data_IF_001149501635
#
_entry.id   IF_001149501635
#
_cell.length_a   1.000
_cell.length_b   1.000
_cell.length_c   1.000
_cell.angle_alpha   90.00
_cell.angle_beta   90.00
_cell.angle_gamma   90.00
#
_symmetry.space_group_name_H-M   'P 1'
#
loop_
_entity.id
_entity.type
_entity.pdbx_description
1 polymer ?
#
# COMPACT_ATOMS: atom_id res chain seq x y z
N UNK A 1 -24.85 3.00 15.96
CA UNK A 1 -24.56 1.95 16.61
C UNK A 1 -23.80 1.94 17.51
N UNK A 2 -24.00 1.87 18.98
CA UNK A 2 -22.78 2.43 19.93
C UNK A 2 -22.45 0.99 20.40
N UNK A 3 -22.70 -0.68 20.53
CA UNK A 3 -22.18 -1.30 20.79
C UNK A 3 -21.09 -2.02 19.12
N UNK A 4 -19.75 -1.99 19.24
CA UNK A 4 -19.13 -2.59 20.47
C UNK A 4 -18.53 -0.95 20.95
N UNK A 5 -18.82 0.08 20.49
CA UNK A 5 -17.14 1.25 20.95
C UNK A 5 -17.59 1.54 22.57
N UNK A 6 -18.77 1.11 23.03
CA UNK A 6 -19.22 1.43 24.27
C UNK A 6 -17.87 0.05 25.21
N UNK A 7 -17.82 -0.83 24.71
CA UNK A 7 -17.10 -2.09 25.53
C UNK A 7 -15.48 -1.35 25.32
N UNK A 8 -14.82 -1.04 24.30
CA UNK A 8 -13.70 -0.23 24.23
C UNK A 8 -13.58 1.24 24.91
N UNK A 9 -14.59 1.54 24.95
CA UNK A 9 -14.16 2.89 25.87
C UNK A 9 -14.15 2.50 27.41
N UNK A 10 -15.02 1.65 27.83
CA UNK A 10 -14.85 1.22 29.38
C UNK A 10 -13.56 0.60 29.51
N UNK A 11 -12.55 -0.39 28.30
CA UNK A 11 -11.40 -0.75 28.29
C UNK A 11 -10.53 0.35 28.57
N UNK A 12 -10.90 1.66 27.77
CA UNK A 12 -9.53 2.65 28.21
C UNK A 12 -9.84 3.41 29.18
N UNK A 13 -11.20 3.53 29.87
CA UNK A 13 -11.59 4.32 30.59
C UNK A 13 -11.27 3.76 32.40
N UNK A 14 -11.24 2.35 32.31
CA UNK A 14 -11.47 1.56 33.64
C UNK A 14 -10.14 1.14 33.94
N UNK A 15 -9.21 0.93 33.14
CA UNK A 15 -8.27 0.48 32.91
C UNK A 15 -6.91 1.75 32.99
N UNK A 16 -5.83 0.96 33.91
CA UNK A 16 -4.19 1.78 33.57
C UNK A 16 -3.44 1.95 32.63
N UNK A 17 -3.21 3.34 32.19
CA UNK A 17 -2.51 2.91 30.73
C UNK A 17 -1.47 2.19 30.38
N UNK A 18 -0.70 1.54 31.46
CA UNK A 18 0.29 0.63 31.50
C UNK A 18 -0.29 -1.23 31.35
N UNK A 19 -1.81 -1.10 31.87
CA UNK A 19 -2.32 -2.32 31.81
C UNK A 19 -3.00 -2.92 29.81
N UNK A 20 -2.63 -1.64 29.26
CA UNK A 20 -3.72 -1.40 28.45
C UNK A 20 -3.42 -2.12 27.10
N UNK A 21 -4.01 -3.45 26.28
CA UNK A 21 -3.61 -4.78 25.60
C UNK A 21 -4.10 -4.43 24.72
N UNK A 22 -4.24 -4.33 23.26
CA UNK A 22 -4.92 -4.56 22.18
C UNK A 22 -5.19 -5.71 22.11
N UNK A 23 -4.10 -6.66 21.55
CA UNK A 23 -4.47 -7.89 21.28
C UNK A 23 -5.21 -8.76 22.85
N UNK A 24 -4.96 -8.79 23.58
CA UNK A 24 -5.70 -8.76 24.98
C UNK A 24 -6.85 -8.60 24.37
N UNK A 25 -7.62 -7.78 24.73
CA UNK A 25 -8.77 -6.96 24.22
C UNK A 25 -9.32 -7.64 23.07
N UNK A 26 -8.96 -7.25 21.85
CA UNK A 26 -9.46 -8.27 20.69
C UNK A 26 -9.64 -9.62 20.85
N UNK A 27 -8.60 -10.20 21.68
CA UNK A 27 -9.12 -11.85 22.00
C UNK A 27 -10.64 -11.89 23.10
N UNK A 28 -10.60 -10.64 24.11
CA UNK A 28 -12.10 -11.11 24.86
C UNK A 28 -13.04 -10.64 24.05
N UNK A 29 -13.06 -9.76 23.12
CA UNK A 29 -13.85 -9.08 22.29
C UNK A 29 -14.76 -10.42 21.28
N UNK A 30 -13.71 -11.47 20.92
CA UNK A 30 -14.92 -12.70 20.38
C UNK A 30 -16.11 -13.33 21.60
N UNK A 31 -15.87 -13.37 22.72
CA UNK A 31 -16.67 -13.73 23.84
C UNK A 31 -17.54 -12.94 23.50
N UNK A 32 -17.43 -11.31 23.62
CA UNK A 32 -18.14 -10.25 24.04
C UNK A 32 -19.24 -10.47 22.95
N UNK A 33 -18.65 -10.99 21.33
CA UNK A 33 -19.95 -11.22 20.41
C UNK A 33 -20.85 -11.86 20.39
N UNK A 34 -20.05 -12.97 20.61
CA UNK A 34 -20.92 -14.31 20.88
C UNK A 34 -22.10 -14.03 22.33
N UNK A 35 -21.73 -13.21 23.47
CA UNK A 35 -22.66 -13.00 24.38
C UNK A 35 -23.53 -11.78 23.86
N UNK A 36 -23.13 -11.00 23.03
CA UNK A 36 -24.30 -10.04 22.72
C UNK A 36 -24.98 -11.05 21.68
N UNK A 37 -24.57 -11.37 20.83
CA UNK A 37 -25.32 -12.66 19.42
C UNK A 37 -26.74 -13.20 20.09
N UNK A 38 -26.04 -13.78 22.04
CA UNK A 38 -27.52 -14.77 22.58
C UNK A 38 -28.23 -14.20 23.24
N UNK A 39 -27.81 -12.48 23.72
CA UNK A 39 -28.03 -11.61 24.37
C UNK A 39 -29.77 -10.85 23.26
N UNK A 40 -29.24 -11.60 21.83
CA UNK A 40 -30.28 -10.68 20.94
C UNK A 40 -29.79 -8.77 21.02
N UNK A 41 -29.18 -8.11 21.32
CA UNK A 41 -28.47 -6.99 21.68
C UNK A 41 -27.81 -6.71 20.59
N UNK A 42 -28.45 -5.56 19.99
CA UNK A 42 -27.62 -5.26 18.50
C UNK A 42 -26.75 -4.51 18.62
N UNK A 43 -25.45 -4.65 17.77
CA UNK A 43 -24.09 -4.46 17.52
C UNK A 43 -23.51 -4.26 16.17
N UNK A 44 -22.00 -3.23 16.02
CA UNK A 44 -21.91 -3.35 14.73
C UNK A 44 -21.23 -4.88 14.53
N UNK A 45 -21.78 -5.64 13.39
CA UNK A 45 -21.17 -6.94 13.33
C UNK A 45 -19.54 -6.58 12.51
N UNK A 46 -18.40 -6.61 13.11
CA UNK A 46 -17.41 -6.34 12.52
C UNK A 46 -16.92 -7.17 11.20
N UNK A 47 -16.69 -6.00 10.15
CA UNK A 47 -16.18 -5.96 8.77
C UNK A 47 -15.06 -7.26 8.86
N UNK A 48 -15.24 -8.30 7.81
CA UNK A 48 -14.02 -8.75 7.48
C UNK A 48 -13.13 -8.18 6.58
N UNK A 49 -11.72 -7.76 6.91
CA UNK A 49 -10.53 -7.00 7.04
C UNK A 49 -9.78 -8.49 6.95
N UNK A 50 -8.94 -8.37 5.66
CA UNK A 50 -7.84 -8.92 5.43
C UNK A 50 -6.59 -8.89 6.29
N UNK A 51 -6.02 -9.30 6.73
CA UNK A 51 -4.67 -9.55 7.53
C UNK A 51 -3.56 -8.63 7.06
N UNK A 52 -3.26 -8.49 5.36
CA UNK A 52 -2.84 -7.57 4.53
C UNK A 52 -3.26 -6.36 4.61
N UNK A 53 -2.29 -5.34 4.87
CA UNK A 53 -3.11 -3.40 4.54
C UNK A 53 -1.99 -3.52 3.26
N UNK A 54 -1.61 -4.41 2.75
CA UNK A 54 -1.23 -4.22 1.42
C UNK A 54 -1.79 -4.71 0.10
N UNK A 55 -2.01 -3.46 -0.46
CA UNK A 55 -2.60 -3.64 -1.92
C UNK A 55 -2.08 -4.19 -2.89
N UNK A 56 -0.45 -4.12 -2.82
CA UNK A 56 0.30 -5.25 -3.74
C UNK A 56 1.17 -6.45 -2.80
N UNK A 57 0.79 -7.38 -3.53
CA UNK A 57 1.43 -8.69 -2.88
C UNK A 57 2.07 -9.88 -3.49
N UNK A 58 3.32 -10.56 -3.56
CA UNK A 58 3.47 -11.73 -4.47
C UNK A 58 2.60 -12.71 -5.14
N UNK A 59 3.02 -13.23 -5.89
CA UNK A 59 2.09 -14.37 -6.61
C UNK A 59 2.24 -15.47 -5.93
N UNK A 60 1.12 -15.86 -5.63
CA UNK A 60 0.79 -17.03 -4.59
C UNK A 60 0.83 -16.66 -3.15
N UNK A 61 0.44 -15.14 -2.60
CA UNK A 61 -0.12 -14.84 -1.39
C UNK A 61 -0.94 -15.26 -0.88
N UNK A 62 -1.40 -16.43 0.48
CA UNK A 62 -2.48 -16.13 1.22
C UNK A 62 -3.07 -15.11 2.00
N UNK A 63 -4.22 -14.84 1.58
CA UNK A 63 -5.26 -13.49 2.37
C UNK A 63 -5.93 -14.10 3.33
N UNK A 64 -5.77 -13.56 4.43
CA UNK A 64 -6.28 -14.35 5.44
C UNK A 64 -6.89 -13.03 6.36
N UNK A 65 -8.49 -13.48 6.32
CA UNK A 65 -9.70 -12.52 6.57
C UNK A 65 -9.65 -13.01 8.33
N UNK A 66 -9.85 -11.42 8.80
CA UNK A 66 -10.03 -12.06 10.16
C UNK A 66 -12.10 -12.22 10.90
N UNK A 67 -11.90 -13.14 11.58
CA UNK A 67 -13.33 -13.85 12.46
C UNK A 67 -13.27 -13.46 13.39
N UNK A 68 -13.55 -12.56 13.59
CA UNK A 68 -13.73 -11.99 15.29
C UNK A 68 -15.06 -12.79 16.58
N UNK A 69 -15.73 -13.63 15.30
CA UNK A 69 -16.87 -13.78 16.23
C UNK A 69 -17.22 -15.43 15.17
N UNK A 70 -17.00 -16.35 16.11
CA UNK A 70 -16.85 -18.33 15.68
C UNK A 70 -17.88 -18.24 15.33
N UNK A 71 -19.17 -17.82 15.64
CA UNK A 71 -20.54 -18.51 15.50
C UNK A 71 -21.02 -17.93 13.59
N UNK A 72 -20.05 -16.85 13.42
CA UNK A 72 -20.78 -15.94 12.18
C UNK A 72 -19.67 -17.14 10.78
N UNK A 73 -20.01 -16.75 9.46
CA UNK A 73 -19.83 -17.05 8.13
C UNK A 73 -19.17 -15.95 7.27
N UNK A 74 -18.11 -15.98 7.17
CA UNK A 74 -18.06 -14.57 6.07
C UNK A 74 -17.83 -15.16 4.54
N UNK A 75 -18.38 -14.72 3.65
CA UNK A 75 -18.93 -14.85 2.42
C UNK A 75 -18.41 -13.97 1.55
N UNK A 76 -17.58 -13.96 0.23
CA UNK A 76 -16.63 -13.39 -0.57
C UNK A 76 -17.23 -13.65 -2.20
N UNK A 77 -16.78 -12.50 -2.72
CA UNK A 77 -17.17 -12.31 -4.00
C UNK A 77 -15.47 -12.15 -4.89
N UNK A 78 -15.15 -12.38 -6.08
CA UNK A 78 -14.37 -11.85 -7.22
C UNK A 78 -14.63 -11.07 -7.68
N UNK A 79 -15.80 -10.92 -8.57
CA UNK A 79 -16.52 -10.36 -9.46
C UNK A 79 -16.95 -9.14 -9.44
N UNK A 80 -16.56 -8.44 -8.25
CA UNK A 80 -17.15 -7.17 -7.92
C UNK A 80 -18.46 -7.03 -7.26
N UNK A 81 -18.95 -8.29 -7.15
CA UNK A 81 -20.64 -8.17 -6.94
C UNK A 81 -20.75 -8.31 -5.17
N UNK A 82 -21.85 -7.69 -4.75
CA UNK A 82 -21.25 -8.03 -3.15
C UNK A 82 -21.90 -9.25 -2.82
N UNK A 83 -21.33 -9.59 -1.46
CA UNK A 83 -21.63 -11.01 -1.28
C UNK A 83 -23.16 -11.32 -0.72
N UNK A 84 -23.32 -12.82 -0.60
CA UNK A 84 -24.45 -13.18 -0.58
C UNK A 84 -24.72 -14.49 0.03
N UNK A 85 -25.71 -15.17 1.16
CA UNK A 85 -24.79 -16.83 1.88
C UNK A 85 -24.61 -17.50 0.71
N UNK A 86 -25.41 -17.18 -1.04
CA UNK A 86 -24.95 -18.21 -2.11
C UNK A 86 -23.66 -17.54 -2.57
N UNK A 87 -22.85 -16.57 -2.28
CA UNK A 87 -21.75 -16.55 -2.77
C UNK A 87 -20.34 -17.54 -2.01
N UNK A 88 -19.21 -17.52 -2.61
CA UNK A 88 -18.08 -18.44 -1.64
C UNK A 88 -18.03 -18.11 -0.50
N UNK A 89 -18.09 -19.31 0.50
CA UNK A 89 -17.59 -19.39 1.65
C UNK A 89 -16.53 -19.47 2.39
N UNK A 90 -15.96 -18.63 3.24
CA UNK A 90 -14.54 -18.51 3.43
C UNK A 90 -14.82 -19.47 4.92
N UNK A 91 -14.02 -20.53 4.26
CA UNK A 91 -13.46 -21.71 5.33
C UNK A 91 -11.71 -22.14 5.26
N UNK A 92 -11.10 -21.05 4.32
CA UNK A 92 -9.46 -21.21 4.55
C UNK A 92 -8.87 -19.82 3.85
N UNK A 93 -7.92 -19.59 4.16
CA UNK A 93 -6.96 -18.41 3.35
C UNK A 93 -7.12 -18.46 1.96
N UNK A 94 -7.14 -17.19 0.97
CA UNK A 94 -7.51 -17.39 -0.11
C UNK A 94 -6.01 -17.68 -0.94
N UNK A 95 -5.90 -18.01 -2.14
CA UNK A 95 -4.53 -18.13 -2.44
C UNK A 95 -5.06 -16.87 -3.67
N UNK A 96 -3.36 -15.91 -3.80
CA UNK A 96 -3.83 -14.99 -4.77
C UNK A 96 -2.87 -15.22 -6.03
N UNK A 97 -3.33 -15.39 -7.52
CA UNK A 97 -2.56 -15.75 -8.42
C UNK A 97 -2.58 -14.80 -9.56
N UNK A 98 -4.08 -13.72 -9.25
CA UNK A 98 -3.87 -12.80 -10.85
C UNK A 98 -4.19 -11.53 -9.39
N UNK A 99 -4.22 -10.37 -10.45
CA UNK A 99 -5.14 -9.21 -9.94
C UNK A 99 -6.70 -9.32 -9.41
N UNK A 100 -6.93 -9.17 -8.39
CA UNK A 100 -8.11 -9.15 -8.13
C UNK A 100 -8.64 -8.50 -6.94
N UNK A 101 -10.20 -8.31 -6.95
CA UNK A 101 -11.07 -7.48 -5.95
C UNK A 101 -11.88 -8.59 -5.24
N UNK A 102 -11.55 -8.42 -3.90
CA UNK A 102 -12.34 -9.25 -3.36
C UNK A 102 -13.35 -8.48 -2.16
N UNK A 103 -14.60 -8.62 -2.53
CA UNK A 103 -15.60 -8.14 -1.59
C UNK A 103 -15.96 -9.12 -0.41
N UNK A 104 -15.92 -8.85 0.29
CA UNK A 104 -16.56 -10.10 1.76
C UNK A 104 -17.33 -9.37 2.96
N UNK A 105 -18.42 -10.12 3.56
CA UNK A 105 -18.92 -9.43 4.25
C UNK A 105 -19.22 -10.80 5.19
N UNK A 106 -19.26 -10.36 6.54
CA UNK A 106 -19.52 -11.65 7.68
C UNK A 106 -21.03 -11.62 7.79
N UNK A 107 -21.73 -12.50 8.07
CA UNK A 107 -23.26 -13.32 8.07
C UNK A 107 -23.57 -13.65 9.61
N UNK A 108 -24.29 -13.48 10.14
CA UNK A 108 -24.61 -14.14 11.35
C UNK A 108 -25.78 -14.63 11.05
N UNK A 109 -25.87 -16.33 11.65
CA UNK A 109 -27.29 -17.00 11.56
C UNK A 109 -28.49 -16.60 11.47
N UNK A 110 -28.84 -15.36 12.40
CA UNK A 110 -30.09 -14.33 12.46
C UNK A 110 -30.19 -14.10 10.89
N UNK A 111 -29.47 -13.74 10.03
CA UNK A 111 -29.15 -13.19 8.82
C UNK A 111 -28.69 -11.67 8.85
N UNK A 112 -28.74 -10.82 9.99
CA UNK A 112 -28.13 -9.97 9.96
C UNK A 112 -26.53 -9.72 9.31
N UNK A 113 -26.01 -8.44 8.89
CA UNK A 113 -24.73 -8.66 7.86
C UNK A 113 -23.43 -7.32 8.55
N UNK A 114 -22.20 -7.81 8.08
CA UNK A 114 -21.81 -6.78 8.63
C UNK A 114 -21.29 -5.83 7.13
N UNK A 115 -21.12 -4.35 7.30
CA UNK A 115 -20.64 -4.16 6.02
C UNK A 115 -19.67 -4.44 5.10
N UNK A 116 -19.92 -4.12 3.88
CA UNK A 116 -19.08 -4.23 2.71
C UNK A 116 -17.57 -4.15 3.27
N UNK A 117 -16.72 -5.38 3.35
CA UNK A 117 -15.15 -5.08 3.00
C UNK A 117 -14.71 -5.43 1.68
N UNK A 118 -14.17 -4.57 1.15
CA UNK A 118 -13.70 -4.51 -0.73
C UNK A 118 -12.44 -4.10 -0.18
N UNK A 119 -11.26 -4.76 -0.80
CA UNK A 119 -10.20 -4.77 -1.27
C UNK A 119 -9.76 -5.47 -2.42
N UNK A 120 -8.59 -4.24 -3.03
CA UNK A 120 -8.14 -4.53 -4.54
C UNK A 120 -6.84 -5.09 -4.50
N UNK A 121 -6.54 -6.48 -4.81
CA UNK A 121 -4.93 -7.08 -4.45
C UNK A 121 -4.57 -6.93 -5.98
N UNK A 122 -3.40 -6.37 -5.88
CA UNK A 122 -2.50 -6.68 -7.40
C UNK A 122 -1.36 -7.05 -6.93
N UNK A 123 -1.08 -8.19 -7.75
CA UNK A 123 0.29 -9.12 -7.80
C UNK A 123 1.64 -8.45 -8.42
N UNK A 124 2.70 -9.04 -7.34
CA UNK A 124 3.82 -8.65 -8.16
C UNK A 124 4.48 -9.67 -8.09
N UNK A 125 5.14 -10.12 -9.28
CA UNK A 125 6.25 -11.10 -9.39
C UNK A 125 7.91 -10.68 -9.43
N UNK A 126 7.93 -10.87 -8.05
CA UNK A 126 8.97 -10.44 -7.67
C UNK A 126 10.22 -10.50 -8.57
N UNK A 127 10.31 -11.64 -9.19
CA UNK A 127 11.35 -11.66 -10.35
C UNK A 127 11.79 -10.34 -11.44
N UNK A 128 10.60 -10.16 -11.75
CA UNK A 128 9.65 -9.11 -12.79
C UNK A 128 9.74 -7.65 -12.52
N UNK A 129 9.03 -7.52 -11.96
CA UNK A 129 8.43 -5.98 -11.39
C UNK A 129 9.39 -5.44 -10.35
N UNK A 130 9.53 -4.43 -9.86
CA UNK A 130 9.94 -3.42 -9.34
C UNK A 130 11.08 -2.32 -9.90
N UNK A 131 11.43 -1.72 -8.89
CA UNK A 131 13.06 -1.09 -9.43
C UNK A 131 13.63 -1.45 -8.49
N UNK A 132 14.89 -1.42 -9.09
CA UNK A 132 16.77 -1.47 -8.50
C UNK A 132 16.86 -0.19 -8.00
N UNK A 133 17.42 -0.21 -6.33
CA UNK A 133 17.97 1.00 -6.12
C UNK A 133 19.26 1.08 -5.37
N UNK A 134 20.18 1.60 -5.40
CA UNK A 134 21.55 2.20 -4.85
C UNK A 134 20.99 3.29 -3.80
N UNK A 135 21.51 3.23 -2.62
CA UNK A 135 21.74 3.99 -1.44
C UNK A 135 22.83 4.61 -1.31
N UNK A 136 23.23 5.55 -0.95
CA UNK A 136 24.26 6.08 -0.62
C UNK A 136 24.39 7.35 0.53
N UNK A 137 25.20 7.77 1.24
CA UNK A 137 25.42 8.58 2.63
C UNK A 137 26.02 9.62 2.25
N UNK A 138 25.48 10.85 2.66
CA UNK A 138 26.43 11.90 2.41
C UNK A 138 25.64 12.88 2.63
N UNK A 139 25.99 14.59 2.82
CA UNK A 139 25.76 15.78 3.30
C UNK A 139 25.59 16.35 1.57
N UNK A 140 24.38 16.49 0.93
CA UNK A 140 24.04 17.26 -0.30
C UNK A 140 23.95 18.53 -0.35
N UNK A 141 23.84 19.41 -1.37
CA UNK A 141 22.99 20.66 -1.49
C UNK A 141 22.35 20.80 -2.38
N UNK A 142 22.74 19.69 -3.74
CA UNK A 142 22.10 19.18 -4.97
C UNK A 142 22.38 17.61 -5.01
N UNK A 143 21.32 16.94 -5.81
CA UNK A 143 21.70 15.55 -6.28
C UNK A 143 23.56 15.20 -6.76
N UNK A 144 24.26 14.32 -6.25
CA UNK A 144 25.64 14.17 -6.50
C UNK A 144 25.51 13.43 -7.79
N UNK A 145 26.87 13.47 -8.43
CA UNK A 145 27.29 12.38 -9.22
C UNK A 145 27.50 11.14 -8.44
N UNK A 146 26.44 10.18 -9.01
CA UNK A 146 26.17 8.91 -8.55
C UNK A 146 26.97 8.08 -9.00
N UNK A 147 27.95 8.32 -10.07
CA UNK A 147 29.00 7.52 -10.49
C UNK A 147 30.41 7.37 -9.82
N UNK A 148 30.31 8.45 -9.15
CA UNK A 148 31.75 8.66 -8.19
C UNK A 148 31.67 8.20 -6.38
N UNK A 149 30.48 7.95 -6.53
CA UNK A 149 29.98 8.01 -5.31
C UNK A 149 29.86 5.96 -4.75
N UNK A 150 30.45 5.97 -3.15
CA UNK A 150 30.51 4.45 -2.63
C UNK A 150 28.57 4.22 -2.44
N UNK A 151 28.09 2.92 -3.07
CA UNK A 151 26.94 2.69 -2.54
C UNK A 151 27.19 1.11 -1.17
N UNK A 152 26.28 1.91 0.15
CA UNK A 152 26.39 1.38 0.91
C UNK A 152 25.00 0.67 0.95
N UNK A 153 24.41 0.53 0.45
CA UNK A 153 22.97 -0.55 -0.20
C UNK A 153 22.49 -0.66 -0.95
N UNK A 154 21.88 -1.69 -1.43
CA UNK A 154 21.04 -2.08 -2.80
C UNK A 154 19.91 -2.40 -2.47
N UNK A 155 18.93 -2.92 -3.63
CA UNK A 155 17.97 -3.49 -3.53
C UNK A 155 16.62 -3.44 -4.20
N UNK A 156 16.04 -3.87 -4.35
CA UNK A 156 14.44 -3.93 -5.11
C UNK A 156 13.11 -3.24 -4.32
N UNK A 157 12.63 -1.87 -4.91
CA UNK A 157 11.16 -1.65 -4.27
C UNK A 157 10.23 -1.85 -5.42
N UNK A 158 9.21 -1.80 -4.84
CA UNK A 158 7.97 -2.22 -5.24
C UNK A 158 6.92 -1.29 -5.00
N UNK A 159 6.92 -0.10 -4.11
CA UNK A 159 6.81 1.10 -4.15
C UNK A 159 7.54 2.03 -4.11
N UNK A 160 7.48 3.07 -5.07
CA UNK A 160 8.58 4.49 -4.61
C UNK A 160 8.33 4.95 -3.48
N UNK A 161 8.64 4.76 -2.57
CA UNK A 161 8.42 5.31 -0.77
C UNK A 161 9.80 5.16 -0.50
N UNK A 162 9.72 5.90 0.64
CA UNK A 162 11.40 5.66 1.70
C UNK A 162 10.81 4.84 2.58
N UNK A 163 10.00 3.91 3.16
CA UNK A 163 9.38 3.08 3.69
C UNK A 163 9.48 2.02 3.11
N UNK A 164 9.53 1.41 1.93
CA UNK A 164 10.77 0.37 1.78
C UNK A 164 12.24 0.51 1.16
N UNK A 165 12.33 1.50 1.41
CA UNK A 165 14.21 1.37 1.39
C UNK A 165 14.58 1.60 2.87
N UNK A 166 13.97 2.28 3.89
CA UNK A 166 14.77 2.28 5.16
C UNK A 166 15.56 2.63 5.26
N UNK A 167 16.01 4.22 4.80
CA UNK A 167 17.10 5.30 4.82
C UNK A 167 17.73 4.62 6.29
N UNK A 168 19.16 4.61 6.43
CA UNK A 168 20.35 4.26 7.62
C UNK A 168 20.53 5.73 8.51
N UNK A 169 20.26 6.58 7.78
CA UNK A 169 21.16 7.81 8.05
C UNK A 169 19.73 9.08 7.66
N UNK A 170 20.20 10.24 8.51
CA UNK A 170 19.11 11.61 8.11
C UNK A 170 19.47 12.16 6.81
N UNK A 171 20.69 12.13 6.40
CA UNK A 171 21.60 12.86 4.85
C UNK A 171 21.40 11.57 4.56
N UNK A 172 21.19 11.66 3.30
CA UNK A 172 21.47 10.07 1.87
C UNK A 172 20.87 10.74 0.66
N UNK A 173 21.81 9.92 -0.45
CA UNK A 173 21.05 9.85 -1.69
C UNK A 173 20.75 8.51 -2.49
N UNK A 174 20.02 8.23 -3.23
CA UNK A 174 19.05 7.14 -3.63
C UNK A 174 18.89 7.52 -5.38
N UNK A 175 19.61 6.41 -5.84
CA UNK A 175 19.42 6.69 -7.52
C UNK A 175 18.20 4.74 -7.39
N UNK A 176 17.39 4.53 -8.27
CA UNK A 176 15.98 4.05 -8.32
C UNK A 176 16.05 3.57 -10.32
N UNK A 177 15.83 2.37 -10.82
CA UNK A 177 16.14 2.31 -11.99
C UNK A 177 15.33 1.28 -12.10
N UNK A 178 14.34 1.52 -13.45
CA UNK A 178 13.76 0.10 -13.79
C UNK A 178 12.96 0.36 -15.58
N UNK A 179 11.95 0.11 -16.01
CA UNK A 179 11.10 0.37 -16.57
C UNK A 179 9.67 0.28 -16.23
N UNK A 180 8.81 1.51 -17.07
CA UNK A 180 7.79 1.75 -17.15
C UNK A 180 7.30 0.91 -17.95
N UNK A 181 6.08 0.36 -17.75
CA UNK A 181 5.17 -0.46 -18.58
C UNK A 181 3.80 0.89 -18.87
N UNK A 182 4.00 1.30 -20.29
CA UNK A 182 2.86 1.97 -21.02
C UNK A 182 1.81 1.07 -21.59
N UNK A 183 0.86 1.22 -21.14
CA UNK A 183 -0.41 -0.15 -21.85
C UNK A 183 -0.96 0.58 -22.75
N UNK A 184 -1.11 1.82 -23.15
CA UNK A 184 -1.78 2.52 -24.40
C UNK A 184 -1.12 3.95 -24.39
N UNK A 185 -0.70 4.51 -26.06
CA UNK A 185 -0.28 5.56 -26.07
C UNK A 185 -0.73 6.97 -25.73
N UNK A 186 -0.42 7.56 -25.39
CA UNK A 186 -0.95 9.21 -24.72
C UNK A 186 -0.28 9.90 -24.01
N UNK A 187 -0.73 10.96 -23.71
CA UNK A 187 -0.59 11.80 -22.68
C UNK A 187 -0.46 11.65 -21.03
N UNK A 188 1.04 11.92 -20.42
CA UNK A 188 1.14 11.42 -19.13
C UNK A 188 1.51 12.50 -18.29
N UNK A 189 1.01 12.78 -17.24
CA UNK A 189 1.11 13.60 -16.53
C UNK A 189 2.04 12.73 -14.82
N UNK A 190 3.10 13.12 -14.79
CA UNK A 190 3.68 12.76 -13.73
C UNK A 190 3.79 13.68 -12.95
N UNK A 191 4.10 13.63 -11.46
CA UNK A 191 4.04 14.73 -10.20
C UNK A 191 5.23 13.67 -9.37
N UNK A 192 6.40 14.43 -9.46
CA UNK A 192 7.25 14.22 -8.29
C UNK A 192 7.24 14.88 -7.05
N UNK A 193 7.00 14.66 -6.15
CA UNK A 193 6.87 15.64 -4.95
C UNK A 193 8.44 14.59 -3.63
N UNK A 194 9.17 15.93 -3.11
CA UNK A 194 10.45 15.44 -2.38
C UNK A 194 11.06 16.78 -1.52
N UNK A 195 11.26 16.20 0.26
CA UNK A 195 11.67 17.45 0.71
C UNK A 195 13.19 16.86 0.03
N UNK A 196 13.47 18.21 0.12
CA UNK A 196 14.77 18.28 -1.08
C UNK A 196 15.28 17.67 -2.14
N UNK A 197 16.37 17.66 -3.00
CA UNK A 197 16.24 17.73 -3.80
C UNK A 197 16.07 16.31 -5.02
N UNK A 198 15.28 16.22 -6.14
CA UNK A 198 15.00 14.87 -7.09
C UNK A 198 14.95 15.08 -8.60
N UNK A 199 15.18 14.53 -9.39
CA UNK A 199 15.52 14.17 -10.35
C UNK A 199 14.32 13.06 -10.88
N UNK A 200 13.63 13.03 -12.16
CA UNK A 200 12.89 12.31 -13.02
C UNK A 200 13.59 12.00 -14.36
N UNK A 201 13.95 10.99 -14.78
CA UNK A 201 14.27 10.52 -15.88
C UNK A 201 13.45 9.76 -16.79
N UNK A 202 12.79 10.03 -18.27
CA UNK A 202 12.11 8.97 -19.21
C UNK A 202 12.81 8.39 -20.33
N UNK A 203 13.65 7.77 -20.54
CA UNK A 203 14.16 7.34 -21.72
C UNK A 203 15.54 7.64 -21.71
N UNK A 204 15.84 8.04 -20.71
CA UNK A 204 16.68 8.46 -20.76
C UNK A 204 17.28 10.09 -19.84
N UNK A 205 16.05 10.32 -20.90
CA UNK A 205 15.45 12.12 -21.12
C UNK A 205 15.25 12.54 -19.45
N UNK A 206 15.88 13.80 -19.18
CA UNK A 206 15.27 14.71 -17.88
C UNK A 206 14.13 15.23 -17.97
N UNK A 207 12.95 14.69 -17.53
CA UNK A 207 11.41 15.19 -17.43
C UNK A 207 10.89 15.85 -16.29
N UNK A 208 11.71 15.60 -15.55
CA UNK A 208 11.52 16.55 -13.92
C UNK A 208 12.75 16.84 -13.37
N UNK A 209 12.69 18.09 -13.24
CA UNK A 209 13.96 18.76 -12.08
C UNK A 209 13.12 18.94 -10.91
N UNK A 210 13.70 18.92 -9.92
CA UNK A 210 13.10 19.44 -8.43
C UNK A 210 14.33 19.25 -7.76
N UNK A 211 15.33 19.51 -8.23
CA UNK A 211 16.65 19.20 -7.38
C UNK A 211 17.43 20.62 -6.65
N UNK A 212 18.37 20.88 -5.87
CA UNK A 212 18.82 21.18 -4.85
C UNK A 212 17.64 21.41 -3.38
N UNK A 213 18.44 22.01 -2.48
CA UNK A 213 17.38 21.69 -1.08
C UNK A 213 16.52 22.33 -0.87
N UNK A 214 15.46 21.75 -0.82
CA UNK A 214 14.05 22.97 -0.49
C UNK A 214 13.07 21.74 0.41
N UNK A 215 12.68 22.97 1.35
CA UNK A 215 11.16 22.15 1.78
C UNK A 215 10.49 21.01 0.86
N UNK A 216 9.10 20.31 1.18
CA UNK A 216 8.52 19.43 0.30
C UNK A 216 7.96 20.65 -0.43
N UNK A 217 8.18 19.60 -1.74
CA UNK A 217 7.62 20.63 -3.40
C UNK A 217 7.46 19.40 -4.43
N UNK A 218 6.82 19.82 -4.87
CA UNK A 218 5.76 19.07 -6.30
C UNK A 218 6.49 19.57 -6.92
N UNK A 219 6.47 18.65 -8.31
CA UNK A 219 6.95 19.41 -9.42
C UNK A 219 6.23 18.95 -10.52
N UNK A 220 5.55 18.97 -11.77
CA UNK A 220 5.15 17.80 -12.43
C UNK A 220 5.53 18.10 -14.12
N UNK A 221 5.18 17.32 -14.94
CA UNK A 221 5.37 17.20 -16.47
C UNK A 221 4.22 16.27 -16.77
N UNK A 222 3.90 16.90 -18.38
CA UNK A 222 2.77 16.05 -18.78
C UNK A 222 4.30 15.46 -20.39
N UNK A 223 4.25 14.36 -20.61
CA UNK A 223 5.03 13.27 -21.61
C UNK A 223 4.13 13.02 -22.10
N UNK A 224 4.35 12.91 -23.56
CA UNK A 224 3.80 11.73 -24.64
C UNK A 224 4.66 10.70 -24.30
N UNK A 225 4.06 9.53 -24.04
CA UNK A 225 4.39 8.07 -24.55
C UNK A 225 4.12 7.12 -25.46
N UNK A 226 4.79 6.43 -25.88
CA UNK A 226 4.32 5.37 -26.85
C UNK A 226 3.85 4.36 -25.88
N UNK A 227 3.08 3.09 -26.15
CA UNK A 227 2.54 1.95 -25.51
C UNK A 227 4.09 1.04 -25.98
N UNK A 228 4.32 0.48 -24.42
CA UNK A 228 5.49 -0.29 -24.66
C UNK A 228 6.31 -0.04 -23.07
N UNK A 229 7.73 -0.61 -22.73
CA UNK A 229 7.88 -0.59 -21.44
C UNK A 229 9.35 0.66 -22.05
N UNK A 230 9.39 1.29 -21.36
CA UNK A 230 10.48 2.14 -21.19
C UNK A 230 11.40 2.45 -20.52
N UNK A 231 12.47 2.84 -20.22
CA UNK A 231 13.59 3.30 -19.35
C UNK A 231 12.92 4.34 -18.07
N UNK A 232 12.79 3.87 -17.02
CA UNK A 232 12.83 5.12 -16.06
C UNK A 232 13.58 5.17 -14.60
N UNK A 233 14.28 6.08 -14.32
CA UNK A 233 15.49 6.54 -12.96
C UNK A 233 14.54 7.51 -12.30
N UNK A 234 14.47 7.16 -11.12
CA UNK A 234 14.90 8.31 -10.12
C UNK A 234 15.88 8.57 -9.47
N UNK A 235 16.50 9.93 -9.28
CA UNK A 235 17.00 10.21 -8.43
C UNK A 235 16.90 11.43 -7.24
N UNK A 236 17.20 10.82 -5.85
CA UNK A 236 16.57 11.93 -4.85
C UNK A 236 17.97 11.93 -3.62
N UNK A 237 18.07 13.34 -3.46
CA UNK A 237 18.70 13.22 -1.96
C UNK A 237 17.95 13.89 -0.96
N UNK A 238 18.41 13.44 0.32
CA UNK A 238 17.99 13.88 1.53
C UNK A 238 19.20 14.84 2.42
N UNK A 239 18.96 16.20 3.02
CA UNK A 239 20.03 16.60 3.69
C UNK A 239 20.04 16.69 5.17
N UNK A 240 18.71 16.27 5.82
CA UNK A 240 18.58 16.59 7.26
C UNK A 240 17.14 15.61 8.01
N UNK A 241 16.75 15.88 8.88
CA UNK A 241 15.65 14.59 9.69
C UNK A 241 14.49 14.86 9.24
N UNK A 242 13.59 15.75 8.28
CA UNK A 242 12.90 15.69 7.58
C UNK A 242 13.03 14.98 6.13
N UNK A 243 12.44 14.16 5.78
CA UNK A 243 12.47 13.21 4.88
C UNK A 243 11.47 13.04 3.43
N UNK A 244 10.83 13.12 2.27
CA UNK A 244 9.82 12.99 1.96
C UNK A 244 10.01 12.53 0.43
N UNK A 245 9.09 11.79 -0.17
CA UNK A 245 9.53 11.76 -1.43
C UNK A 245 7.96 10.81 -2.28
N UNK A 246 7.84 11.15 -3.21
CA UNK A 246 6.83 10.42 -3.90
C UNK A 246 6.20 10.63 -5.52
N UNK A 247 6.23 9.67 -6.23
CA UNK A 247 6.14 9.82 -7.61
C UNK A 247 5.05 9.10 -8.00
N UNK A 248 3.65 10.08 -8.53
CA UNK A 248 2.62 9.84 -9.19
C UNK A 248 2.68 9.82 -10.58
N UNK A 249 1.48 9.25 -11.45
CA UNK A 249 1.16 9.31 -12.10
C UNK A 249 -0.21 9.82 -12.60
N UNK A 250 -0.92 10.36 -13.80
CA UNK A 250 -1.71 10.24 -14.37
C UNK A 250 -2.30 10.32 -16.38
N UNK A 251 -2.74 9.62 -16.36
CA UNK A 251 -2.93 9.38 -17.72
C UNK A 251 -4.44 9.53 -18.17
N UNK A 252 -4.73 8.85 -19.37
CA UNK A 252 -6.30 9.45 -20.03
C UNK A 252 -7.27 8.49 -19.44
N UNK A 253 -6.90 7.23 -19.24
CA UNK A 253 -8.11 6.07 -18.70
C UNK A 253 -8.21 6.05 -17.19
N UNK A 254 -7.13 7.13 -16.45
CA UNK A 254 -7.14 6.73 -15.02
C UNK A 254 -6.78 8.11 -14.08
N UNK A 255 -7.16 8.42 -12.84
CA UNK A 255 -7.08 9.91 -12.30
C UNK A 255 -5.48 9.54 -11.80
N UNK A 256 -5.08 10.68 -11.13
CA UNK A 256 -3.81 10.25 -10.32
C UNK A 256 -3.38 9.23 -9.16
N UNK A 257 -2.43 8.82 -9.55
CA UNK A 257 -2.49 7.66 -8.54
C UNK A 257 -0.93 7.38 -8.45
N UNK A 258 -0.42 6.79 -7.68
CA UNK A 258 0.83 6.71 -7.02
C UNK A 258 1.31 6.14 -8.04
N UNK A 259 2.55 6.13 -8.65
CA UNK A 259 3.52 5.00 -9.76
C UNK A 259 3.51 3.44 -8.85
N UNK A 260 3.40 2.11 -9.41
CA UNK A 260 3.28 1.23 -8.63
C UNK A 260 4.13 -0.09 -8.97
N UNK A 261 4.71 -1.05 -8.32
CA UNK A 261 5.12 -2.25 -9.15
C UNK A 261 4.26 -3.00 -10.08
N UNK A 262 3.64 -2.53 -10.68
CA UNK A 262 2.45 -3.47 -11.42
C UNK A 262 2.56 -2.41 -12.84
N UNK A 263 3.23 -1.38 -12.43
CA UNK A 263 3.52 -0.42 -13.95
C UNK A 263 5.22 -0.37 -13.71
N UNK A 264 6.06 -0.74 -12.88
CA UNK A 264 7.04 -1.11 -12.93
C UNK A 264 7.81 -2.33 -12.91
N UNK A 265 8.86 -2.43 -13.73
CA UNK A 265 9.67 -3.80 -14.17
C UNK A 265 10.85 -3.42 -13.74
N UNK A 266 11.97 -4.67 -13.62
CA UNK A 266 13.37 -4.79 -13.25
C UNK A 266 14.17 -4.49 -15.06
N UNK A 267 13.44 -5.73 -15.52
CA UNK A 267 14.00 -5.90 -17.09
C UNK A 267 12.50 -5.95 -17.95
#
# INVERSE_FOLDING_TARGET
MLLPRLIALSEVVWSSKNSRNLEDFLNRMKYQYEFLINKKINFRIPTPLPDESEILIPKGSEIKFNKPIESSKIYFTVDGTEPTQNSILYSKPILINENVLINAKTFLSNGKTSPLSSVSFSIIDSTLNGMNYKYYEGIYDSLPDFSTLQEIKSGKIYKLSLADIKPMKESFAIQANGFLNIEESGVYKFYLTSDDGSKLFLDGNLVINNDKSHSIKEVSCEVKLEKGKIPIQLQYFNKWSSSFLKLEIEGQNFNRRPVTANMIFTN
#
